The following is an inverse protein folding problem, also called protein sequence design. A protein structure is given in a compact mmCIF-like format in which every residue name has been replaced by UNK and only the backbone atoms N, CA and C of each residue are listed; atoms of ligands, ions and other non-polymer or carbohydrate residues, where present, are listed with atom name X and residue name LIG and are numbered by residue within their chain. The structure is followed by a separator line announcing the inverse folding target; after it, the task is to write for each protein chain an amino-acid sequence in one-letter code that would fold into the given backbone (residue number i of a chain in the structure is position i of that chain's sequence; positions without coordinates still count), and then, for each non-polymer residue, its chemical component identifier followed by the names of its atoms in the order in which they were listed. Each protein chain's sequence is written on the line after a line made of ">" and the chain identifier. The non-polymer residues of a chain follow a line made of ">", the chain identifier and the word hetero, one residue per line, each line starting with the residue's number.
data_IF_071505800564
#
_entry.id   IF_071505800564
#
_cell.length_a   1.000
_cell.length_b   1.000
_cell.length_c   1.000
_cell.angle_alpha   90.00
_cell.angle_beta   90.00
_cell.angle_gamma   90.00
#
_symmetry.space_group_name_H-M   'P 1'
#
loop_
_entity.id
_entity.type
_entity.pdbx_description
1 polymer ?
#
# COMPACT_ATOMS: atom_id res chain seq x y z
N UNK A 1 14.38 -13.48 -6.16
CA UNK A 1 13.30 -12.71 -5.56
C UNK A 1 12.59 -12.53 -6.44
N UNK A 2 11.04 -12.74 -6.18
CA UNK A 2 9.99 -12.32 -7.41
C UNK A 2 9.91 -10.32 -7.21
N UNK A 3 9.72 -9.75 -8.30
CA UNK A 3 10.02 -8.68 -8.39
C UNK A 3 8.51 -7.71 -7.94
N UNK A 4 8.25 -6.99 -7.57
CA UNK A 4 7.32 -5.97 -6.78
C UNK A 4 6.19 -6.04 -7.98
N UNK A 5 6.54 -6.16 -9.35
CA UNK A 5 5.49 -6.12 -10.61
C UNK A 5 4.81 -7.71 -10.63
N UNK A 6 5.41 -8.73 -9.71
CA UNK A 6 4.85 -10.14 -9.63
C UNK A 6 4.32 -10.14 -8.47
N UNK A 7 4.65 -9.31 -7.72
CA UNK A 7 3.69 -9.35 -6.27
C UNK A 7 2.47 -8.44 -6.84
N UNK A 8 2.58 -7.47 -7.28
CA UNK A 8 1.24 -6.78 -7.75
C UNK A 8 0.47 -8.00 -8.18
N UNK A 9 0.70 -8.43 -9.65
CA UNK A 9 0.22 -9.20 -10.18
C UNK A 9 -0.64 -10.25 -9.52
N UNK A 10 0.22 -10.93 -9.24
CA UNK A 10 -0.71 -12.02 -7.62
C UNK A 10 -1.71 -11.60 -6.39
N UNK A 11 -1.40 -9.99 -6.49
CA UNK A 11 -2.14 -9.71 -5.59
C UNK A 11 -3.72 -9.49 -6.59
N UNK A 12 -3.41 -8.59 -7.37
CA UNK A 12 -4.60 -8.81 -8.36
C UNK A 12 -5.18 -9.76 -8.93
N UNK A 13 -4.77 -10.85 -8.96
CA UNK A 13 -5.43 -12.08 -9.84
C UNK A 13 -5.96 -12.22 -8.49
N UNK A 14 -5.41 -12.39 -7.18
CA UNK A 14 -6.42 -12.50 -5.86
C UNK A 14 -7.58 -11.73 -5.78
N UNK A 15 -7.46 -10.85 -5.98
CA UNK A 15 -8.55 -9.34 -5.92
C UNK A 15 -9.39 -10.08 -6.71
N UNK A 16 -8.84 -10.22 -7.94
CA UNK A 16 -10.44 -10.32 -9.66
C UNK A 16 -10.97 -11.74 -9.22
N UNK A 17 -10.27 -12.83 -8.62
CA UNK A 17 -10.85 -13.94 -7.96
C UNK A 17 -11.45 -14.10 -6.68
N UNK A 18 -11.25 -13.12 -5.90
CA UNK A 18 -12.34 -13.00 -4.94
C UNK A 18 -13.66 -11.71 -5.31
N UNK A 19 -13.74 -11.52 -6.35
CA UNK A 19 -14.57 -10.72 -7.25
C UNK A 19 -14.77 -9.03 -7.00
N UNK A 20 -13.61 -8.53 -6.03
CA UNK A 20 -13.53 -7.04 -5.99
C UNK A 20 -13.40 -5.87 -7.45
N UNK A 21 -13.19 -6.94 -8.37
CA UNK A 21 -13.18 -6.39 -10.15
C UNK A 21 -14.38 -6.62 -11.12
N UNK A 22 -15.45 -7.24 -10.11
CA UNK A 22 -16.69 -7.60 -11.17
C UNK A 22 -16.83 -6.40 -11.83
N UNK A 23 -17.12 -5.35 -10.77
CA UNK A 23 -17.53 -4.14 -11.53
C UNK A 23 -16.12 -3.16 -11.74
N UNK A 24 -16.04 -2.62 -12.76
CA UNK A 24 -15.08 -1.48 -12.74
C UNK A 24 -15.49 -0.34 -12.01
N UNK A 25 -14.11 0.01 -11.02
CA UNK A 25 -14.25 0.65 -10.29
C UNK A 25 -13.39 2.37 -11.20
N UNK A 26 -13.38 3.30 -11.08
CA UNK A 26 -13.04 5.20 -11.07
C UNK A 26 -11.83 4.77 -9.93
N UNK A 27 -10.66 5.56 -10.90
CA UNK A 27 -9.44 5.88 -9.83
C UNK A 27 -9.80 6.53 -8.73
N UNK A 28 -10.74 7.75 -8.61
CA UNK A 28 -11.28 8.02 -7.44
C UNK A 28 -11.46 7.66 -5.92
N UNK A 29 -12.40 6.03 -6.56
CA UNK A 29 -12.52 5.14 -5.60
C UNK A 29 -11.79 4.27 -4.86
N UNK A 30 -10.12 4.00 -6.05
CA UNK A 30 -9.47 3.65 -5.79
C UNK A 30 -8.58 3.97 -4.45
N UNK A 31 -8.33 5.25 -5.05
CA UNK A 31 -7.51 6.54 -3.91
C UNK A 31 -8.13 6.85 -2.95
N UNK A 32 -9.62 6.75 -2.63
CA UNK A 32 -10.39 6.30 -1.30
C UNK A 32 -10.19 5.22 -0.91
N UNK A 33 -9.93 4.28 -1.20
CA UNK A 33 -9.53 3.02 -0.36
C UNK A 33 -8.61 2.99 0.22
N UNK A 34 -7.07 3.35 -0.48
CA UNK A 34 -5.78 3.54 0.08
C UNK A 34 -5.78 4.38 1.13
N UNK A 35 -6.19 5.80 0.98
CA UNK A 35 -7.20 6.39 1.82
C UNK A 35 -7.61 5.79 3.57
N UNK A 36 -8.47 4.61 3.27
CA UNK A 36 -8.76 4.50 4.00
C UNK A 36 -8.32 3.53 5.37
N UNK A 37 -7.15 2.73 4.16
CA UNK A 37 -5.98 1.74 5.01
C UNK A 37 -5.22 3.09 6.04
N UNK A 38 -4.72 4.02 5.30
CA UNK A 38 -3.65 4.64 5.94
C UNK A 38 -4.44 5.53 7.48
N UNK A 39 -5.94 5.45 7.54
CA UNK A 39 -6.71 6.11 8.49
C UNK A 39 -6.70 5.11 9.23
N UNK A 40 -6.98 3.75 8.77
CA UNK A 40 -6.38 2.48 9.83
C UNK A 40 -5.63 2.45 10.45
N UNK A 41 -4.27 2.99 9.89
CA UNK A 41 -2.94 2.71 10.84
C UNK A 41 -3.00 3.96 12.03
N UNK A 42 -3.66 5.19 11.66
CA UNK A 42 -3.59 5.96 12.63
C UNK A 42 -4.37 5.73 13.52
N UNK A 43 -5.63 5.11 13.46
CA UNK A 43 -6.36 4.53 14.57
C UNK A 43 -5.64 3.70 15.42
N UNK A 44 -5.33 2.27 14.99
CA UNK A 44 -4.45 1.75 15.90
C UNK A 44 -3.18 2.70 16.90
N UNK A 45 -2.49 3.63 16.38
CA UNK A 45 -1.60 4.33 16.93
C UNK A 45 -2.61 5.61 18.05
N UNK A 46 -3.97 5.72 17.89
CA UNK A 46 -4.72 6.37 18.88
C UNK A 46 -5.34 5.18 19.81
N UNK A 47 -5.57 4.48 18.97
CA UNK A 47 -5.39 2.83 20.59
C UNK A 47 -4.65 2.75 21.02
N UNK A 48 -3.50 3.19 21.26
CA UNK A 48 -1.89 3.26 21.88
C UNK A 48 -1.16 1.92 21.34
N UNK A 49 -1.38 1.01 20.80
CA UNK A 49 -0.74 -0.07 19.76
C UNK A 49 0.76 1.26 19.52
N UNK A 50 1.64 -0.17 19.76
CA UNK A 50 3.46 0.33 19.12
C UNK A 50 3.32 0.13 17.75
N UNK A 51 4.05 0.82 17.52
CA UNK A 51 4.21 1.16 15.60
C UNK A 51 4.81 -0.07 15.18
N UNK A 52 5.47 -0.72 16.06
CA UNK A 52 6.18 -2.44 15.72
C UNK A 52 5.06 -3.73 16.21
N UNK A 53 4.39 -3.47 16.40
CA UNK A 53 2.99 -4.49 17.26
C UNK A 53 2.15 -4.97 16.30
N UNK A 54 2.30 -6.11 16.42
CA UNK A 54 1.19 -7.00 15.79
C UNK A 54 0.71 -8.08 16.40
N UNK A 55 -0.83 -7.72 16.28
CA UNK A 55 -1.57 -8.60 17.24
C UNK A 55 -2.42 -9.59 16.41
N UNK A 56 -3.48 -10.31 16.66
CA UNK A 56 -4.27 -11.09 16.15
C UNK A 56 -5.69 -10.91 16.43
N UNK A 57 -6.83 -10.73 16.20
CA UNK A 57 -8.08 -10.61 15.69
C UNK A 57 -8.56 -11.84 16.81
N UNK A 58 -10.09 -12.34 16.91
CA UNK A 58 -10.87 -13.41 17.03
C UNK A 58 -10.65 -14.64 16.04
N UNK A 59 -10.19 -13.56 14.81
CA UNK A 59 -10.81 -14.88 13.99
C UNK A 59 -9.34 -14.81 13.11
N UNK A 60 -8.14 -14.63 13.74
CA UNK A 60 -7.02 -14.73 13.36
C UNK A 60 -6.47 -13.54 12.51
N UNK A 61 -7.45 -12.90 12.24
CA UNK A 61 -6.73 -12.00 11.29
C UNK A 61 -5.47 -10.83 11.41
N UNK A 62 -3.83 -11.00 11.18
CA UNK A 62 -3.69 -9.87 12.12
C UNK A 62 -3.56 -8.29 11.66
N UNK A 63 -3.61 -7.90 12.90
CA UNK A 63 -4.09 -6.63 13.26
C UNK A 63 -2.65 -5.65 13.92
N UNK A 64 -2.50 -4.33 13.61
CA UNK A 64 -1.74 -3.48 14.24
C UNK A 64 -1.09 -2.42 13.42
N UNK A 65 -0.47 -1.36 13.46
CA UNK A 65 0.25 -0.53 12.65
C UNK A 65 0.73 -0.90 11.21
N UNK A 66 1.57 -2.11 11.59
CA UNK A 66 2.46 -2.73 10.52
C UNK A 66 1.22 -3.45 9.18
N UNK A 67 0.62 -3.84 9.66
CA UNK A 67 -0.69 -4.42 9.06
C UNK A 67 -1.43 -3.49 8.24
N UNK A 68 -1.75 -2.43 8.69
CA UNK A 68 -2.66 -1.37 7.90
C UNK A 68 -1.56 -0.93 7.03
N UNK A 69 -0.30 -0.44 6.94
CA UNK A 69 0.53 -0.02 6.59
C UNK A 69 0.61 -0.89 5.10
N UNK A 70 0.63 -2.15 5.65
CA UNK A 70 1.04 -3.29 4.37
C UNK A 70 -0.17 -3.44 3.85
N UNK A 71 -1.64 -3.30 4.24
CA UNK A 71 -2.94 -2.71 3.46
C UNK A 71 -2.62 -1.47 2.73
N UNK A 72 -2.06 -0.50 2.95
CA UNK A 72 -1.79 0.24 2.37
C UNK A 72 -1.13 -0.06 0.84
N UNK A 73 -0.22 -0.92 1.19
CA UNK A 73 1.14 -0.96 -0.03
C UNK A 73 0.39 -1.83 -1.05
N UNK A 74 -0.97 -3.03 -0.57
CA UNK A 74 -1.24 -3.91 -1.46
C UNK A 74 -2.61 -3.16 -2.08
N UNK A 75 -3.24 -2.39 -1.45
CA UNK A 75 -4.17 -1.52 -2.45
C UNK A 75 -3.62 -0.87 -3.44
N UNK A 76 -2.43 -0.01 -3.33
CA UNK A 76 -1.18 0.28 -3.82
C UNK A 76 -1.28 -0.39 -5.11
N UNK A 77 -0.36 -1.67 -4.96
CA UNK A 77 -0.33 -2.66 -6.06
C UNK A 77 -1.39 -3.55 -7.01
N UNK A 78 -2.26 -3.93 -5.94
CA UNK A 78 -3.60 -4.31 -6.53
C UNK A 78 -4.05 -3.65 -8.04
N UNK A 79 -4.15 -1.92 -7.35
CA UNK A 79 -4.33 -0.96 -8.77
C UNK A 79 -3.31 -1.41 -10.02
N UNK A 80 -1.67 -1.29 -9.38
CA UNK A 80 -1.07 -1.01 -10.38
C UNK A 80 -1.04 -2.18 -11.03
N UNK A 81 -1.34 -3.64 -10.53
CA UNK A 81 -1.73 -5.14 -11.50
C UNK A 81 -2.99 -4.81 -12.39
N UNK A 82 -3.99 -3.88 -12.02
CA UNK A 82 -5.61 -4.09 -12.51
C UNK A 82 -4.89 -3.04 -13.63
N UNK A 83 -4.32 -1.82 -13.64
CA UNK A 83 -3.62 -0.71 -14.66
C UNK A 83 -2.46 -1.19 -15.43
N UNK A 84 -1.62 -2.08 -14.91
CA UNK A 84 -0.25 -2.67 -15.82
C UNK A 84 0.93 -1.62 -16.11
N UNK A 85 0.30 -0.96 -14.47
CA UNK A 85 1.62 -0.15 -14.28
C UNK A 85 2.97 -1.16 -13.68
N UNK A 86 4.47 -0.61 -14.68
CA UNK A 86 5.39 -1.01 -14.21
C UNK A 86 6.38 -0.49 -12.55
N UNK A 87 5.62 -0.48 -11.56
CA UNK A 87 5.79 -0.57 -10.18
C UNK A 87 6.82 -0.73 -10.24
N UNK A 88 7.99 -1.27 -10.42
CA UNK A 88 9.38 -1.83 -10.25
C UNK A 88 10.14 -0.71 -10.68
N UNK A 89 10.44 -0.39 -12.28
CA UNK A 89 10.35 0.67 -13.04
C UNK A 89 10.28 2.12 -12.36
N UNK A 90 9.10 2.44 -12.11
CA UNK A 90 8.92 3.24 -11.35
C UNK A 90 9.22 3.95 -10.06
N UNK A 91 9.87 2.73 -9.29
CA UNK A 91 10.21 3.09 -7.94
C UNK A 91 11.54 2.96 -8.36
N UNK A 92 12.27 2.36 -9.17
CA UNK A 92 13.86 2.10 -9.14
C UNK A 92 13.81 3.77 -9.74
N UNK A 93 13.60 4.56 -11.08
CA UNK A 93 12.82 6.12 -11.53
C UNK A 93 13.23 6.77 -10.47
N UNK A 94 12.62 6.43 -9.66
CA UNK A 94 11.94 7.76 -8.32
C UNK A 94 12.79 7.62 -7.45
N UNK A 95 13.52 6.55 -6.87
CA UNK A 95 14.24 6.23 -5.82
C UNK A 95 15.56 6.80 -6.24
N UNK A 96 16.09 6.51 -7.84
CA UNK A 96 17.46 6.90 -8.28
C UNK A 96 17.55 8.68 -8.11
N UNK A 97 16.49 9.20 -8.74
CA UNK A 97 15.96 10.66 -8.79
C UNK A 97 16.59 11.41 -7.02
N UNK A 98 15.32 10.72 -6.49
CA UNK A 98 15.45 10.71 -4.93
C UNK A 98 17.10 10.94 -4.32
N UNK A 99 18.04 9.96 -4.50
CA UNK A 99 19.28 9.84 -4.26
C UNK A 99 20.09 11.23 -4.27
N UNK A 100 19.62 11.46 -5.82
CA UNK A 100 20.35 12.76 -6.11
C UNK A 100 19.75 14.32 -5.62
N UNK A 101 18.55 14.32 -4.66
CA UNK A 101 18.48 15.61 -4.06
C UNK A 101 19.49 16.06 -2.93
N UNK A 102 19.24 17.04 -2.56
CA UNK A 102 20.52 17.71 -1.63
C UNK A 102 19.62 17.92 -0.56
N UNK A 103 20.37 17.74 0.58
CA UNK A 103 19.71 17.19 1.92
C UNK A 103 18.62 18.41 2.20
N UNK A 104 17.18 17.98 2.77
CA UNK A 104 16.09 18.50 2.86
C UNK A 104 15.60 19.54 1.52
N UNK A 105 15.64 18.89 1.04
CA UNK A 105 15.38 19.87 -0.46
C UNK A 105 14.08 20.15 0.05
N UNK A 106 13.44 21.44 -0.96
CA UNK A 106 11.83 22.02 -0.74
C UNK A 106 11.66 22.82 0.99
N UNK A 107 12.56 22.95 1.44
CA UNK A 107 12.95 23.45 2.83
C UNK A 107 11.19 23.36 3.45
N UNK A 108 11.21 21.87 3.80
CA UNK A 108 10.35 21.70 5.19
C UNK A 108 11.32 21.69 6.36
N UNK A 109 10.33 22.17 7.46
CA UNK A 109 11.71 21.71 8.75
C UNK A 109 9.96 20.48 8.93
N UNK A 110 11.03 19.62 10.45
CA UNK A 110 10.31 18.32 10.99
C UNK A 110 9.94 19.27 11.67
#
# INVERSE_FOLDING_TARGET
>A
MTGINEVAKEIHENAVAHGWWDEERGFPEVLALIHSEVSEALEEYRNGHGATEIYFGDNGKPEGIPTELADVIIRVLDYCGYAGIDIDAAISQKHEYNKSRPYRHGGKKC
#
